data_IF_323779790976
#
_entry.id   IF_323779790976
#
_cell.length_a   1.000
_cell.length_b   1.000
_cell.length_c   1.000
_cell.angle_alpha   90.00
_cell.angle_beta   90.00
_cell.angle_gamma   90.00
#
_symmetry.space_group_name_H-M   'P 1'
#
loop_
_entity.id
_entity.type
_entity.pdbx_description
1 polymer ?
#
# COMPACT_ATOMS: atom_id res chain seq x y z
N UNK A 1 -46.47 -19.08 -23.32
CA UNK A 1 -45.49 -17.78 -23.35
C UNK A 1 -45.54 -17.01 -22.71
N UNK A 2 -46.20 -16.63 -21.71
CA UNK A 2 -45.94 -15.57 -20.61
C UNK A 2 -44.70 -15.96 -19.37
N UNK A 3 -45.16 -16.78 -18.77
CA UNK A 3 -44.40 -17.56 -17.65
C UNK A 3 -42.54 -17.18 -17.94
N UNK A 4 -42.66 -17.54 -19.15
CA UNK A 4 -41.42 -17.33 -19.89
C UNK A 4 -40.44 -15.87 -19.72
N UNK A 5 -41.59 -14.94 -19.51
CA UNK A 5 -41.08 -13.67 -19.70
C UNK A 5 -41.15 -13.22 -18.14
N UNK A 6 -41.77 -13.85 -16.98
CA UNK A 6 -41.91 -13.35 -15.77
C UNK A 6 -40.61 -14.27 -15.24
N UNK A 7 -39.82 -15.09 -15.87
CA UNK A 7 -39.14 -15.34 -15.30
C UNK A 7 -37.41 -14.67 -15.76
N UNK A 8 -37.65 -13.72 -16.92
CA UNK A 8 -36.37 -13.47 -17.57
C UNK A 8 -36.35 -11.77 -16.84
N UNK A 9 -37.44 -11.26 -16.31
CA UNK A 9 -37.52 -10.07 -15.37
C UNK A 9 -37.13 -10.00 -14.13
N UNK A 10 -36.87 -11.16 -13.63
CA UNK A 10 -36.22 -11.47 -12.08
C UNK A 10 -34.68 -11.47 -12.17
N UNK A 11 -34.05 -11.49 -13.34
CA UNK A 11 -32.36 -11.59 -12.80
C UNK A 11 -32.10 -10.71 -13.30
N UNK A 12 -32.44 -8.90 -13.41
CA UNK A 12 -31.75 -7.80 -13.43
C UNK A 12 -31.93 -7.31 -13.03
N UNK A 13 -31.54 -7.08 -11.24
CA UNK A 13 -31.62 -6.55 -10.05
C UNK A 13 -30.07 -6.72 -10.10
N UNK A 14 -28.72 -6.35 -10.73
CA UNK A 14 -27.39 -6.12 -10.55
C UNK A 14 -27.34 -5.17 -9.77
N UNK A 15 -27.00 -5.61 -8.16
CA UNK A 15 -26.77 -4.64 -6.87
C UNK A 15 -25.41 -4.34 -7.38
N UNK A 16 -25.49 -2.78 -7.62
CA UNK A 16 -24.02 -2.04 -8.03
C UNK A 16 -23.74 -1.98 -6.44
N UNK A 17 -23.06 -2.89 -5.58
CA UNK A 17 -21.85 -2.28 -4.70
C UNK A 17 -21.27 -1.15 -4.94
N UNK A 18 -21.47 -0.12 -4.46
CA UNK A 18 -20.38 1.10 -4.26
C UNK A 18 -19.39 0.83 -3.77
N UNK A 19 -18.50 0.35 -4.63
CA UNK A 19 -17.15 -0.03 -3.78
C UNK A 19 -16.46 1.38 -2.88
N UNK A 20 -16.67 1.49 -1.84
CA UNK A 20 -15.81 2.59 -1.19
C UNK A 20 -14.54 2.16 -0.87
N UNK A 21 -13.48 3.02 -1.80
CA UNK A 21 -12.19 2.56 -1.80
C UNK A 21 -11.80 3.67 -0.39
N UNK A 22 -11.54 2.49 0.51
CA UNK A 22 -10.91 3.24 1.55
C UNK A 22 -9.25 3.41 1.60
N UNK A 23 -8.89 4.37 0.75
CA UNK A 23 -7.29 4.74 0.79
C UNK A 23 -6.41 4.32 2.20
N UNK A 24 -6.25 2.97 2.47
CA UNK A 24 -5.59 2.58 3.41
C UNK A 24 -4.14 2.11 2.82
N UNK A 25 -3.14 2.83 3.33
CA UNK A 25 -1.32 2.44 2.34
C UNK A 25 -0.45 2.67 3.62
N UNK A 26 0.52 1.45 3.67
CA UNK A 26 1.66 1.61 4.49
C UNK A 26 2.60 3.27 3.64
N UNK A 27 3.11 4.45 4.01
CA UNK A 27 4.24 4.81 4.06
C UNK A 27 5.69 4.65 4.75
N UNK A 28 6.67 4.23 4.27
CA UNK A 28 7.75 4.23 4.88
C UNK A 28 8.66 5.03 4.31
N UNK A 29 9.65 5.45 4.84
CA UNK A 29 10.51 6.47 4.61
C UNK A 29 11.99 6.02 4.77
N UNK A 30 12.82 5.45 4.30
CA UNK A 30 14.56 5.07 4.33
C UNK A 30 15.18 5.90 3.35
N UNK A 31 16.58 5.59 4.10
CA UNK A 31 17.58 5.73 3.38
C UNK A 31 17.86 5.44 1.61
N UNK A 32 18.53 5.90 1.33
CA UNK A 32 18.64 5.80 -0.70
C UNK A 32 20.02 4.35 -0.43
N UNK A 33 19.39 3.47 -1.09
CA UNK A 33 19.90 2.22 -0.83
C UNK A 33 21.91 2.77 -1.87
N UNK A 34 22.10 3.55 -1.89
CA UNK A 34 23.23 3.87 -2.68
C UNK A 34 24.31 3.81 -1.41
N UNK A 35 23.86 4.51 -0.50
CA UNK A 35 24.81 5.29 0.90
C UNK A 35 24.96 3.97 1.79
N UNK A 36 25.50 3.44 1.30
CA UNK A 36 25.84 1.87 2.37
C UNK A 36 27.61 2.28 2.23
N UNK A 37 28.10 3.01 1.37
CA UNK A 37 29.35 3.44 1.27
C UNK A 37 29.67 4.50 1.50
N UNK A 38 30.23 5.21 2.66
CA UNK A 38 30.78 6.43 2.78
C UNK A 38 30.13 7.67 2.33
N UNK A 39 29.63 8.54 3.11
CA UNK A 39 29.91 9.89 2.28
C UNK A 39 28.31 10.28 3.14
N UNK A 40 29.15 11.66 3.83
CA UNK A 40 27.99 12.65 4.78
C UNK A 40 27.88 13.47 3.46
N UNK A 41 26.75 13.04 2.89
CA UNK A 41 25.87 13.68 1.84
C UNK A 41 24.13 13.76 2.57
N UNK A 42 23.92 15.06 2.93
CA UNK A 42 22.74 15.12 3.16
C UNK A 42 21.68 14.06 3.22
N UNK A 43 20.87 13.43 4.40
CA UNK A 43 20.49 12.12 3.99
C UNK A 43 19.12 12.32 2.87
N UNK A 44 19.60 11.69 2.05
CA UNK A 44 18.27 11.19 0.78
C UNK A 44 17.73 10.37 1.18
N UNK A 45 16.43 10.86 1.82
CA UNK A 45 15.32 9.56 2.06
C UNK A 45 14.47 9.24 1.17
N UNK A 46 14.30 7.99 0.71
CA UNK A 46 13.66 7.45 -0.50
C UNK A 46 11.84 6.95 0.06
N UNK A 47 10.87 7.16 -0.74
CA UNK A 47 9.34 7.08 -0.22
C UNK A 47 9.23 5.76 -0.48
N UNK A 48 8.82 4.77 0.11
CA UNK A 48 8.23 3.68 -0.71
C UNK A 48 6.65 3.51 -0.06
N UNK A 49 5.58 3.28 -0.97
CA UNK A 49 3.94 3.06 -0.51
C UNK A 49 3.89 1.51 -0.76
N UNK A 50 2.94 1.43 -0.05
CA UNK A 50 2.93 -0.33 0.23
C UNK A 50 0.73 -0.46 0.77
N UNK A 51 -0.02 -1.12 -0.20
CA UNK A 51 -0.98 -1.63 0.29
C UNK A 51 -0.79 -2.78 0.88
N UNK A 52 -0.56 -3.04 2.29
CA UNK A 52 -0.89 -3.92 3.17
C UNK A 52 -1.40 -3.69 4.21
N UNK A 53 -2.09 -4.96 5.08
CA UNK A 53 -2.63 -4.82 6.60
C UNK A 53 -1.80 -4.24 7.36
N UNK A 54 -2.26 -3.30 8.14
CA UNK A 54 -1.57 -2.48 9.56
C UNK A 54 -0.75 -3.03 10.23
N UNK A 55 -0.88 -4.89 10.17
CA UNK A 55 0.45 -5.59 10.93
C UNK A 55 1.45 -5.98 10.19
N UNK A 56 1.41 -5.71 9.17
CA UNK A 56 1.90 -5.78 7.91
C UNK A 56 3.43 -4.70 7.42
N UNK A 57 2.55 -3.09 7.81
CA UNK A 57 2.88 -2.32 7.96
C UNK A 57 4.71 -1.79 8.27
N UNK A 58 5.38 -2.13 8.14
CA UNK A 58 6.92 -2.20 8.98
C UNK A 58 7.86 -2.57 7.61
N UNK A 59 9.60 -2.50 8.27
CA UNK A 59 10.12 -2.29 7.32
C UNK A 59 10.34 -3.43 6.50
N UNK A 60 10.28 -4.93 7.36
CA UNK A 60 10.00 -5.84 6.71
C UNK A 60 8.94 -6.37 5.83
N UNK A 61 8.04 -6.22 6.52
CA UNK A 61 6.96 -6.54 5.21
C UNK A 61 6.95 -5.71 3.75
N UNK A 62 7.41 -4.16 3.86
CA UNK A 62 7.29 -3.18 2.64
C UNK A 62 8.63 -2.98 2.10
N UNK A 63 9.56 -3.33 2.55
CA UNK A 63 10.86 -2.58 2.07
C UNK A 63 11.80 -4.03 1.81
N UNK A 64 12.03 -5.33 2.48
CA UNK A 64 12.87 -5.87 2.27
C UNK A 64 11.87 -6.84 0.74
N UNK A 65 10.93 -7.03 0.33
CA UNK A 65 10.32 -7.52 -1.00
C UNK A 65 10.90 -6.62 -2.49
N UNK A 66 11.41 -5.09 -1.97
CA UNK A 66 11.34 -4.35 -3.14
C UNK A 66 12.89 -3.81 -3.09
N UNK A 67 13.55 -4.08 -1.64
CA UNK A 67 15.54 -3.84 -2.36
C UNK A 67 15.54 -5.29 -2.96
N UNK A 68 17.11 -4.65 -3.32
CA UNK A 68 17.92 -5.45 -3.98
C UNK A 68 18.63 -6.58 -2.63
N UNK A 69 19.40 -7.89 -2.55
CA UNK A 69 19.72 -8.87 -1.62
C UNK A 69 20.61 -8.52 -0.97
N UNK A 70 21.38 -7.42 -1.28
CA UNK A 70 22.55 -6.75 -0.54
C UNK A 70 22.01 -6.10 0.64
N UNK A 71 20.56 -5.46 0.73
CA UNK A 71 19.90 -4.85 1.75
C UNK A 71 18.75 -5.93 2.25
N UNK A 72 18.70 -7.43 2.23
CA UNK A 72 17.94 -8.30 2.86
C UNK A 72 19.21 -9.17 3.49
N UNK A 73 20.37 -9.03 2.98
CA UNK A 73 21.52 -9.61 3.84
C UNK A 73 22.03 -8.32 5.09
N UNK A 74 21.56 -6.74 5.21
CA UNK A 74 21.62 -5.73 5.86
C UNK A 74 20.81 -5.76 6.65
N UNK A 75 20.01 -5.84 6.46
CA UNK A 75 18.16 -5.43 6.90
C UNK A 75 18.06 -4.91 8.42
N UNK A 76 19.19 -5.95 9.35
CA UNK A 76 18.79 -5.14 11.13
C UNK A 76 19.53 -4.25 10.85
N UNK A 77 20.61 -3.52 10.27
CA UNK A 77 21.35 -2.56 10.05
C UNK A 77 20.28 -1.23 9.32
N UNK A 78 19.66 -1.61 8.26
CA UNK A 78 18.73 -0.61 7.37
C UNK A 78 17.60 -0.49 7.59
N UNK A 79 16.41 -1.46 8.65
CA UNK A 79 15.43 -1.26 8.65
C UNK A 79 14.95 -0.32 10.30
N UNK A 80 16.13 -0.12 10.69
CA UNK A 80 15.77 0.80 12.36
C UNK A 80 16.00 1.76 11.65
N UNK A 81 16.58 2.40 10.83
CA UNK A 81 17.06 3.32 9.67
C UNK A 81 15.76 4.16 9.02
N UNK A 82 14.52 2.83 8.61
CA UNK A 82 13.23 3.64 8.16
C UNK A 82 12.46 3.57 9.47
N UNK A 83 11.49 5.07 8.76
CA UNK A 83 10.35 5.15 9.24
C UNK A 83 9.15 5.18 8.43
N UNK A 84 8.39 3.82 8.66
CA UNK A 84 7.27 3.59 8.61
C UNK A 84 5.92 3.66 8.96
N UNK A 85 4.82 4.04 8.32
CA UNK A 85 3.83 4.68 9.24
C UNK A 85 2.51 4.18 8.20
N UNK A 86 1.59 3.76 8.45
CA UNK A 86 0.09 3.27 8.47
C UNK A 86 -0.97 4.72 8.17
N UNK A 87 -1.03 4.89 7.15
CA UNK A 87 -1.66 6.05 6.84
C UNK A 87 -3.84 5.68 6.28
N UNK A 88 -4.48 5.79 7.23
CA UNK A 88 -5.74 5.63 6.50
C UNK A 88 -6.54 7.08 6.04
N UNK A 89 -6.60 7.54 4.94
CA UNK A 89 -7.11 8.70 4.63
C UNK A 89 -8.36 8.56 4.46
N UNK A 90 -9.18 9.21 5.50
CA UNK A 90 -10.75 9.59 5.18
C UNK A 90 -11.06 9.49 3.72
N UNK A 91 -11.38 9.00 3.36
CA UNK A 91 -12.09 8.88 1.27
C UNK A 91 -13.40 9.96 1.62
N UNK A 92 -14.14 10.20 2.38
CA UNK A 92 -15.12 11.00 2.33
C UNK A 92 -14.98 12.22 1.81
N UNK A 93 -14.06 12.70 1.13
CA UNK A 93 -13.78 14.13 0.47
C UNK A 93 -14.14 13.71 -1.01
N UNK A 94 -13.55 12.44 -1.64
CA UNK A 94 -13.51 12.21 -3.15
C UNK A 94 -14.66 11.57 -3.61
N UNK A 95 -15.64 10.83 -2.29
CA UNK A 95 -17.14 11.06 -2.92
C UNK A 95 -17.69 11.57 -3.14
N UNK A 96 -17.48 12.97 -3.36
CA UNK A 96 -18.48 14.54 -3.28
C UNK A 96 -18.26 14.66 -4.98
N UNK A 97 -17.97 13.68 -6.12
CA UNK A 97 -18.53 13.87 -7.30
C UNK A 97 -19.56 13.42 -8.02
#
# INVERSE_FOLDING_TARGET
MLWKLLLMSTIFSASTFAQFYEDQRCRCICPKTNTIINSTEQSIRTLYIAYVPPNQCNCYGVILPRVSDKIRHNAQSFCPRCDCKYEKRNTTVIMLI
#
